data_IF_658519781783
#
_entry.id   IF_658519781783
#
_cell.length_a   1.000
_cell.length_b   1.000
_cell.length_c   1.000
_cell.angle_alpha   90.00
_cell.angle_beta   90.00
_cell.angle_gamma   90.00
#
_symmetry.space_group_name_H-M   'P 1'
#
loop_
_entity.id
_entity.type
_entity.pdbx_description
1 polymer ?
#
# COMPACT_ATOMS: atom_id res chain seq x y z
N UNK A 1 -22.06 -5.16 -0.41
CA UNK A 1 -20.67 -5.61 -0.03
C UNK A 1 -21.37 -6.88 1.16
N UNK A 2 -20.69 -7.75 1.16
CA UNK A 2 -20.83 -8.98 1.71
C UNK A 2 -19.19 -8.84 2.56
N UNK A 3 -18.95 -8.38 4.00
CA UNK A 3 -17.29 -8.65 4.71
C UNK A 3 -17.45 -10.12 5.59
N UNK A 4 -16.45 -10.68 5.94
CA UNK A 4 -16.42 -11.79 6.66
C UNK A 4 -16.53 -11.33 8.10
N UNK A 5 -17.34 -12.32 8.85
CA UNK A 5 -17.31 -11.82 10.09
C UNK A 5 -15.89 -11.97 10.65
N UNK A 6 -15.17 -12.32 10.50
CA UNK A 6 -13.65 -12.42 11.25
C UNK A 6 -12.73 -11.47 10.36
N UNK A 7 -13.16 -9.97 9.48
CA UNK A 7 -12.43 -9.36 9.30
C UNK A 7 -11.89 -8.03 9.97
N UNK A 8 -11.22 -8.20 9.99
CA UNK A 8 -10.39 -6.52 10.83
C UNK A 8 -11.15 -5.41 10.94
N UNK A 9 -11.09 -4.77 12.00
CA UNK A 9 -11.48 -3.76 11.69
C UNK A 9 -10.26 -2.81 11.19
N UNK A 10 -10.83 -1.69 10.53
CA UNK A 10 -9.33 -1.01 9.65
C UNK A 10 -10.14 0.01 9.01
N UNK A 11 -9.15 0.94 8.38
CA UNK A 11 -9.68 2.05 7.20
C UNK A 11 -9.31 1.73 5.93
N UNK A 12 -10.46 1.52 5.33
CA UNK A 12 -10.37 0.87 3.87
C UNK A 12 -10.83 2.16 2.93
N UNK A 13 -10.96 1.83 1.80
CA UNK A 13 -11.11 3.00 0.52
C UNK A 13 -12.11 2.13 -0.47
N UNK A 14 -13.03 2.60 -1.34
CA UNK A 14 -13.22 1.90 -2.36
C UNK A 14 -13.28 3.00 -3.65
N UNK A 15 -12.94 2.35 -4.49
CA UNK A 15 -13.02 2.94 -6.02
C UNK A 15 -13.42 2.23 -7.44
N UNK A 16 -13.89 2.83 -8.57
CA UNK A 16 -14.09 1.81 -9.13
C UNK A 16 -13.19 1.42 -9.98
N UNK A 17 -13.33 -0.14 -10.76
CA UNK A 17 -12.29 -0.90 -10.90
C UNK A 17 -12.53 -1.63 -12.04
N UNK A 18 -12.97 -0.38 -13.05
CA UNK A 18 -13.18 -1.08 -14.24
C UNK A 18 -11.96 -0.64 -15.52
N UNK A 19 -11.54 -1.96 -15.54
CA UNK A 19 -10.81 -1.73 -16.46
C UNK A 19 -10.57 -0.84 -17.96
N UNK A 20 -9.83 -0.14 -17.91
CA UNK A 20 -9.86 0.88 -19.35
C UNK A 20 -10.57 2.20 -18.89
N UNK A 21 -11.12 2.15 -17.60
CA UNK A 21 -11.67 3.57 -16.97
C UNK A 21 -11.34 3.86 -15.19
N UNK A 22 -10.64 2.92 -14.84
CA UNK A 22 -10.56 2.84 -13.58
C UNK A 22 -9.70 4.67 -13.38
N UNK A 23 -8.86 5.31 -14.00
CA UNK A 23 -8.27 6.21 -14.08
C UNK A 23 -8.96 7.52 -14.37
N UNK A 24 -10.42 7.42 -15.19
CA UNK A 24 -11.27 8.44 -15.22
C UNK A 24 -12.20 8.68 -14.30
N UNK A 25 -12.75 7.50 -13.32
CA UNK A 25 -13.62 7.65 -13.02
C UNK A 25 -13.48 8.17 -11.10
N UNK A 26 -11.66 7.26 -11.07
CA UNK A 26 -11.53 7.59 -9.87
C UNK A 26 -11.01 9.13 -9.79
N UNK A 27 -10.10 9.64 -10.85
CA UNK A 27 -9.65 10.93 -11.26
C UNK A 27 -10.85 12.01 -11.32
N UNK A 28 -12.15 11.31 -11.79
CA UNK A 28 -13.29 12.07 -11.97
C UNK A 28 -13.75 12.43 -10.39
N UNK A 29 -13.48 11.86 -9.21
CA UNK A 29 -14.02 11.95 -7.89
C UNK A 29 -14.59 10.84 -7.62
N UNK A 30 -14.20 9.21 -8.14
CA UNK A 30 -15.47 8.19 -7.50
C UNK A 30 -14.55 7.51 -6.43
N UNK A 31 -14.19 8.51 -5.20
CA UNK A 31 -13.18 7.61 -4.19
C UNK A 31 -14.34 7.33 -2.95
N UNK A 32 -14.35 6.97 -2.06
CA UNK A 32 -15.08 6.71 -0.79
C UNK A 32 -14.61 6.20 0.48
N UNK A 33 -14.20 6.33 1.70
CA UNK A 33 -13.59 6.12 2.34
C UNK A 33 -14.45 4.82 2.89
N UNK A 34 -14.58 3.55 3.06
CA UNK A 34 -15.38 2.58 4.36
C UNK A 34 -13.94 2.30 5.24
N UNK A 35 -14.77 2.32 6.73
CA UNK A 35 -14.36 2.24 8.22
C UNK A 35 -15.34 0.67 8.04
N UNK A 36 -14.09 -0.02 8.76
CA UNK A 36 -14.76 -1.12 9.31
C UNK A 36 -14.34 -0.92 10.54
N UNK A 37 -15.70 -0.64 11.53
CA UNK A 37 -15.33 -0.42 13.33
C UNK A 37 -14.97 -1.74 13.83
N UNK A 38 -14.05 -1.27 14.40
CA UNK A 38 -13.59 -2.24 15.35
C UNK A 38 -14.78 -2.85 16.56
N UNK A 39 -14.50 -4.22 17.60
CA UNK A 39 -15.20 -4.04 18.47
C UNK A 39 -14.99 -3.62 19.33
N UNK A 40 -15.92 -2.88 20.13
CA UNK A 40 -15.79 -2.14 21.65
C UNK A 40 -14.86 -2.71 22.69
N UNK A 41 -14.07 -1.89 23.12
CA UNK A 41 -12.78 -2.34 24.16
C UNK A 41 -11.92 -3.02 23.62
N UNK A 42 -11.38 -2.87 22.62
CA UNK A 42 -10.18 -3.91 22.04
C UNK A 42 -9.03 -2.79 21.73
N UNK A 43 -9.08 -1.49 21.57
CA UNK A 43 -7.93 -0.27 21.67
C UNK A 43 -7.71 0.13 23.16
N UNK A 44 -6.69 0.28 23.32
CA UNK A 44 -6.05 1.12 24.11
C UNK A 44 -7.19 2.52 24.44
N UNK A 45 -7.88 2.65 25.79
CA UNK A 45 -9.13 3.59 26.13
C UNK A 45 -8.69 5.19 25.00
N UNK A 46 -7.44 5.50 25.58
CA UNK A 46 -6.90 6.60 24.70
C UNK A 46 -7.09 6.86 23.29
N UNK A 47 -7.25 5.78 22.71
CA UNK A 47 -7.03 5.48 21.16
C UNK A 47 -8.84 5.39 20.70
N UNK A 48 -8.88 4.54 21.69
CA UNK A 48 -11.06 4.39 20.93
C UNK A 48 -11.68 5.78 21.75
N UNK A 49 -11.14 6.57 22.72
CA UNK A 49 -11.96 7.98 22.63
C UNK A 49 -11.41 8.90 22.31
N UNK A 50 -10.31 8.94 21.23
CA UNK A 50 -9.67 9.97 20.69
C UNK A 50 -10.59 10.49 19.82
N UNK A 51 -10.75 11.95 19.87
CA UNK A 51 -11.52 12.25 17.92
C UNK A 51 -11.19 11.62 16.72
N UNK A 52 -12.01 10.99 16.33
CA UNK A 52 -11.36 10.65 14.89
C UNK A 52 -11.89 11.44 13.95
N UNK A 53 -10.63 11.65 13.07
CA UNK A 53 -10.99 12.21 11.18
C UNK A 53 -10.61 11.57 10.32
N UNK A 54 -11.30 11.33 9.71
CA UNK A 54 -11.60 10.88 8.20
C UNK A 54 -10.61 11.52 7.35
N UNK A 55 -9.54 11.65 6.85
CA UNK A 55 -8.89 12.26 6.24
C UNK A 55 -8.64 11.48 4.34
N UNK A 56 -9.17 11.79 3.71
CA UNK A 56 -9.54 11.19 2.59
C UNK A 56 -8.99 12.36 1.35
N UNK A 57 -7.58 12.13 1.29
CA UNK A 57 -6.69 12.86 0.57
C UNK A 57 -6.73 12.70 -1.00
N UNK A 58 -7.21 13.95 -2.38
CA UNK A 58 -7.76 12.93 -3.55
C UNK A 58 -7.18 14.04 -4.44
N UNK A 59 -6.02 13.19 -4.99
CA UNK A 59 -5.24 14.47 -6.10
C UNK A 59 -6.66 14.19 -7.47
N UNK A 60 -6.90 15.68 -8.18
CA UNK A 60 -7.30 16.03 -8.33
C UNK A 60 -6.34 16.53 -9.69
N UNK A 61 -6.42 16.65 -10.83
CA UNK A 61 -5.64 16.63 -12.11
C UNK A 61 -6.31 17.25 -12.82
N UNK A 62 -6.79 17.99 -13.33
CA UNK A 62 -8.00 18.34 -14.59
C UNK A 62 -7.00 17.88 -15.87
N UNK A 63 -5.94 18.74 -16.50
CA UNK A 63 -5.19 18.66 -17.56
C UNK A 63 -4.93 17.24 -17.78
N UNK A 64 -4.43 16.67 -16.76
CA UNK A 64 -3.87 14.81 -17.10
C UNK A 64 -5.38 14.12 -17.29
N UNK A 65 -6.45 14.39 -16.12
CA UNK A 65 -8.12 13.57 -16.57
C UNK A 65 -7.81 14.16 -17.79
N UNK A 66 -8.63 15.34 -18.22
CA UNK A 66 -8.36 15.79 -19.78
C UNK A 66 -7.54 15.08 -20.86
N UNK A 67 -6.52 14.91 -20.64
CA UNK A 67 -5.31 13.48 -21.36
C UNK A 67 -5.61 12.50 -22.11
N UNK A 68 -5.82 11.94 -20.35
CA UNK A 68 -6.20 10.44 -20.01
C UNK A 68 -8.01 10.20 -20.81
N UNK A 69 -8.46 11.29 -21.21
CA UNK A 69 -9.69 11.06 -21.64
C UNK A 69 -9.76 10.98 -23.11
N UNK A 70 -8.96 11.97 -23.67
CA UNK A 70 -9.11 11.97 -24.93
C UNK A 70 -8.22 10.47 -25.46
N UNK A 71 -7.06 10.23 -24.99
CA UNK A 71 -6.47 8.93 -25.14
C UNK A 71 -7.20 7.65 -25.25
N UNK A 72 -7.95 7.69 -24.04
CA UNK A 72 -9.20 6.60 -23.62
C UNK A 72 -10.07 6.62 -25.22
N UNK A 73 -10.37 7.69 -25.82
CA UNK A 73 -11.09 7.67 -26.59
C UNK A 73 -12.68 7.37 -26.71
N UNK A 74 -13.06 7.65 -25.12
CA UNK A 74 -14.29 7.88 -24.29
C UNK A 74 -15.16 8.92 -24.46
N UNK A 75 -16.30 8.75 -25.47
CA UNK A 75 -16.73 9.90 -25.80
C UNK A 75 -18.03 10.46 -24.90
N UNK A 76 -17.95 9.60 -23.73
CA UNK A 76 -19.16 9.54 -22.51
C UNK A 76 -18.56 10.62 -21.50
N UNK A 77 -17.05 10.65 -21.32
CA UNK A 77 -16.48 10.99 -20.11
C UNK A 77 -16.18 12.52 -20.36
N UNK A 78 -16.55 13.31 -19.58
CA UNK A 78 -16.36 14.92 -19.62
C UNK A 78 -15.87 15.63 -18.47
N UNK A 79 -14.61 16.13 -18.60
CA UNK A 79 -13.88 17.05 -17.78
C UNK A 79 -14.31 18.52 -17.76
N UNK A 80 -15.07 18.81 -16.73
CA UNK A 80 -15.85 19.81 -16.13
C UNK A 80 -15.27 20.73 -15.07
N UNK A 81 -14.18 21.47 -15.10
CA UNK A 81 -13.98 21.93 -13.54
C UNK A 81 -13.03 23.28 -14.13
N UNK A 82 -13.17 24.16 -12.82
CA UNK A 82 -11.59 25.19 -12.69
C UNK A 82 -11.19 24.60 -11.98
N UNK A 83 -10.60 23.91 -11.55
CA UNK A 83 -9.46 23.73 -10.18
C UNK A 83 -8.23 24.73 -10.78
N UNK A 84 -7.38 24.93 -9.83
CA UNK A 84 -6.54 25.26 -10.19
C UNK A 84 -5.29 23.83 -11.04
N UNK A 85 -4.16 23.90 -11.52
CA UNK A 85 -3.29 22.72 -11.46
C UNK A 85 -3.68 21.72 -10.59
N UNK A 86 -2.61 20.79 -10.84
CA UNK A 86 -2.80 19.39 -9.37
C UNK A 86 -3.34 19.72 -8.20
N UNK A 87 -4.08 19.59 -7.61
CA UNK A 87 -4.84 19.97 -6.47
C UNK A 87 -4.96 19.01 -6.05
N UNK A 88 -4.87 19.01 -4.40
CA UNK A 88 -4.97 17.94 -3.20
C UNK A 88 -6.47 18.57 -2.56
N UNK A 89 -7.52 17.43 -2.57
CA UNK A 89 -8.52 18.22 -1.44
C UNK A 89 -8.49 16.94 -0.70
N UNK A 90 -9.35 17.34 0.76
CA UNK A 90 -9.21 16.69 1.52
C UNK A 90 -10.82 16.45 1.78
N UNK A 91 -11.32 15.34 1.83
CA UNK A 91 -12.86 15.04 2.26
C UNK A 91 -13.97 15.79 0.83
N UNK A 92 -13.32 16.24 -0.58
CA UNK A 92 -13.91 16.70 -1.34
C UNK A 92 -13.17 18.43 -1.07
N UNK A 93 -12.84 19.01 -0.04
CA UNK A 93 -12.66 20.81 0.35
C UNK A 93 -11.02 20.78 0.08
N UNK A 94 -10.88 21.40 -0.85
CA UNK A 94 -9.57 22.38 -1.13
C UNK A 94 -9.35 23.20 0.40
N UNK A 95 -7.95 22.67 0.68
CA UNK A 95 -7.46 23.33 1.62
C UNK A 95 -8.17 23.38 2.85
N UNK A 96 -8.88 22.37 2.96
CA UNK A 96 -9.56 22.88 4.82
C UNK A 96 -8.91 22.85 5.94
N UNK A 97 -9.80 23.88 6.98
CA UNK A 97 -8.67 23.65 8.30
C UNK A 97 -9.55 22.71 9.11
N UNK A 98 -9.11 22.03 9.59
CA UNK A 98 -9.33 20.99 10.82
C UNK A 98 -9.27 21.70 12.30
N UNK A 99 -9.94 21.70 13.12
CA UNK A 99 -9.72 22.27 14.37
C UNK A 99 -9.75 21.22 15.10
N UNK A 100 -8.37 21.49 16.08
CA UNK A 100 -7.57 20.40 17.07
C UNK A 100 -7.72 20.91 18.44
N UNK A 101 -7.42 20.31 19.71
CA UNK A 101 -7.65 20.98 20.76
C UNK A 101 -6.29 20.65 21.12
N UNK A 102 -4.96 21.68 21.91
CA UNK A 102 -3.61 21.35 22.59
C UNK A 102 -3.91 20.31 23.24
N UNK A 103 -2.86 19.43 23.41
CA UNK A 103 -3.10 18.33 24.62
C UNK A 103 -3.38 17.12 24.63
N UNK A 104 -4.39 17.03 23.30
CA UNK A 104 -5.32 15.87 23.04
C UNK A 104 -4.80 15.16 22.16
N UNK A 105 -5.48 13.76 21.93
CA UNK A 105 -4.68 13.14 20.76
C UNK A 105 -6.00 13.00 19.73
N UNK A 106 -5.77 13.30 18.75
CA UNK A 106 -6.70 13.02 17.64
C UNK A 106 -6.28 11.72 16.62
N UNK A 107 -7.12 11.06 16.40
CA UNK A 107 -7.26 9.77 15.85
C UNK A 107 -7.53 9.95 14.09
N UNK A 108 -6.16 10.31 13.15
CA UNK A 108 -6.35 10.72 11.57
C UNK A 108 -6.48 9.11 10.78
N UNK A 109 -7.38 8.67 10.29
CA UNK A 109 -7.51 7.83 9.08
C UNK A 109 -7.18 8.01 7.92
N UNK A 110 -5.61 8.55 7.29
CA UNK A 110 -5.45 9.13 6.41
C UNK A 110 -5.78 7.56 5.20
N UNK A 111 -6.47 8.62 4.17
CA UNK A 111 -6.50 7.50 2.60
C UNK A 111 -5.74 8.52 1.63
N UNK A 112 -4.64 8.10 0.91
CA UNK A 112 -3.84 8.49 -0.59
C UNK A 112 -4.77 8.00 -1.56
N UNK A 113 -6.05 8.38 -1.80
CA UNK A 113 -6.54 8.32 -3.14
C UNK A 113 -6.22 9.10 -4.41
N UNK A 114 -4.75 8.59 -4.39
CA UNK A 114 -4.20 9.13 -5.92
C UNK A 114 -4.60 8.42 -6.87
N UNK A 115 -4.76 8.54 -7.80
CA UNK A 115 -4.83 7.71 -9.59
C UNK A 115 -3.81 8.10 -10.23
N UNK A 116 -2.65 8.65 -9.88
CA UNK A 116 -1.39 9.23 -10.92
C UNK A 116 0.03 8.66 -9.52
N UNK A 117 0.73 9.34 -9.84
CA UNK A 117 2.34 9.25 -9.35
C UNK A 117 1.86 10.34 -8.10
N UNK A 118 3.06 9.74 -6.95
CA UNK A 118 3.60 11.09 -5.96
C UNK A 118 2.79 10.35 -4.77
N UNK A 119 3.76 10.52 -3.94
CA UNK A 119 3.72 10.07 -2.19
C UNK A 119 3.03 11.40 -1.63
N UNK A 120 1.84 10.97 -0.72
CA UNK A 120 1.32 12.03 0.55
C UNK A 120 2.53 11.87 1.50
N UNK A 121 3.68 12.72 1.53
CA UNK A 121 4.05 12.90 2.52
C UNK A 121 3.73 13.68 3.82
N UNK A 122 2.83 13.04 4.34
CA UNK A 122 2.11 13.94 6.19
C UNK A 122 2.74 14.20 6.60
N UNK A 123 3.17 15.43 7.43
CA UNK A 123 3.69 15.45 8.38
C UNK A 123 2.77 17.09 9.25
N UNK A 124 2.81 17.13 10.26
CA UNK A 124 2.12 17.90 11.22
C UNK A 124 2.91 18.63 12.03
N UNK A 125 2.81 20.01 12.03
CA UNK A 125 4.19 21.02 12.34
C UNK A 125 3.71 21.24 14.04
N UNK A 126 4.87 21.22 14.78
CA UNK A 126 4.84 21.26 16.11
C UNK A 126 3.63 20.21 17.07
N UNK A 127 3.07 19.29 16.53
CA UNK A 127 2.67 17.94 17.06
C UNK A 127 3.51 16.68 17.02
N UNK A 128 3.56 15.52 17.67
CA UNK A 128 4.22 14.08 17.95
C UNK A 128 3.15 13.94 16.84
N UNK A 129 3.64 12.52 16.46
CA UNK A 129 2.88 11.42 15.24
C UNK A 129 3.51 10.61 15.71
N UNK A 130 2.15 9.61 16.27
CA UNK A 130 2.13 7.88 16.20
C UNK A 130 1.09 7.25 14.80
N UNK A 131 2.25 5.88 14.44
CA UNK A 131 1.45 5.14 13.37
C UNK A 131 0.79 4.06 14.54
N UNK A 132 -0.30 3.75 13.65
CA UNK A 132 -0.93 2.67 14.25
C UNK A 132 -1.63 1.86 13.40
N UNK A 133 -1.57 2.20 12.32
CA UNK A 133 -2.16 0.82 11.74
C UNK A 133 -1.76 1.43 10.04
N UNK A 134 -1.71 0.81 8.88
CA UNK A 134 -1.67 0.41 7.56
C UNK A 134 -2.52 -0.42 6.94
N UNK A 135 -2.92 0.06 5.80
CA UNK A 135 -3.75 -1.04 4.93
C UNK A 135 -5.04 -1.29 5.69
N UNK A 136 -5.69 -0.32 7.16
CA UNK A 136 -6.88 -1.47 7.53
C UNK A 136 -6.01 -2.45 8.75
N UNK A 137 -4.39 -2.76 9.17
CA UNK A 137 -4.28 -3.52 9.58
C UNK A 137 -3.44 -2.44 10.72
N UNK A 138 -3.88 -2.83 11.84
CA UNK A 138 -2.52 -2.53 13.08
C UNK A 138 -1.51 -2.95 12.67
N UNK A 139 -0.29 -1.93 13.37
CA UNK A 139 0.92 -2.83 13.26
C UNK A 139 1.37 -3.53 14.96
N UNK A 140 2.24 -4.12 14.64
CA UNK A 140 2.81 -5.08 15.92
C UNK A 140 3.64 -4.41 16.98
N UNK A 141 4.38 -3.03 16.92
CA UNK A 141 5.32 -2.49 17.68
C UNK A 141 4.02 -1.09 17.75
N UNK A 142 3.42 -1.01 18.23
CA UNK A 142 2.04 -0.39 18.32
C UNK A 142 1.95 0.83 19.03
N UNK A 143 2.31 1.29 19.60
CA UNK A 143 1.95 2.41 18.82
C UNK A 143 3.69 3.30 18.26
N UNK A 144 3.52 3.47 17.01
CA UNK A 144 5.37 3.90 16.72
C UNK A 144 5.20 5.44 16.33
N UNK A 145 6.25 5.83 16.82
CA UNK A 145 7.00 7.11 16.83
C UNK A 145 7.30 7.71 15.01
N UNK A 146 6.99 8.71 14.88
CA UNK A 146 6.39 9.04 13.16
C UNK A 146 7.09 10.58 12.79
N UNK A 147 8.26 10.76 12.36
CA UNK A 147 8.04 12.34 12.01
C UNK A 147 7.28 12.64 10.77
N UNK A 148 6.74 11.69 9.52
CA UNK A 148 6.36 12.01 8.45
C UNK A 148 5.62 10.71 8.08
N UNK A 149 4.29 10.76 7.68
CA UNK A 149 3.99 9.01 6.98
C UNK A 149 4.29 9.41 5.43
N UNK A 150 4.82 8.60 4.61
CA UNK A 150 5.05 9.17 2.98
C UNK A 150 4.11 7.52 2.61
N UNK A 151 3.00 8.18 2.21
CA UNK A 151 1.38 7.42 1.75
C UNK A 151 1.56 7.16 0.41
N UNK A 152 1.91 5.98 0.17
CA UNK A 152 2.13 5.67 -1.74
C UNK A 152 0.57 5.80 -2.01
N UNK A 153 0.54 6.15 -3.77
CA UNK A 153 -1.18 5.53 -3.89
C UNK A 153 -1.43 4.36 -3.81
N UNK A 154 -2.43 4.45 -3.51
CA UNK A 154 -3.66 2.97 -2.71
C UNK A 154 -3.05 2.91 -1.23
N UNK A 155 -2.66 3.27 -0.88
CA UNK A 155 -1.82 3.12 0.76
C UNK A 155 -3.21 4.16 1.80
N UNK A 156 -2.77 3.35 3.20
CA UNK A 156 -4.25 3.75 4.17
C UNK A 156 -2.99 3.45 5.56
N UNK A 157 -3.38 4.50 5.73
CA UNK A 157 -2.77 4.82 7.51
C UNK A 157 -3.14 5.33 8.60
N UNK A 158 -3.66 4.89 9.62
CA UNK A 158 -4.19 5.47 10.53
C UNK A 158 -2.68 6.15 12.03
N UNK A 159 -2.86 7.63 11.91
CA UNK A 159 -1.97 8.08 12.96
C UNK A 159 -2.66 8.80 14.14
N UNK A 160 -2.14 8.86 14.81
CA UNK A 160 -2.46 10.22 16.46
C UNK A 160 -1.52 10.91 16.37
N UNK A 161 -2.31 12.23 16.20
CA UNK A 161 -1.21 13.52 16.91
C UNK A 161 -1.95 14.61 18.08
N UNK A 162 -0.58 14.68 19.32
CA UNK A 162 -0.95 15.31 20.61
C UNK A 162 -0.21 17.06 20.24
N UNK A 163 -0.63 17.57 21.18
CA UNK A 163 0.65 18.48 21.59
C UNK A 163 0.63 18.64 23.06
N UNK A 164 0.88 17.79 23.93
CA UNK A 164 1.69 16.60 24.66
C UNK A 164 0.41 16.77 25.81
N UNK A 165 0.06 15.81 26.41
CA UNK A 165 -0.25 15.42 27.44
C UNK A 165 -0.03 14.09 28.42
N UNK A 166 0.35 12.83 27.71
CA UNK A 166 0.58 11.86 28.17
C UNK A 166 1.17 11.00 26.74
N UNK A 167 1.96 9.77 27.05
CA UNK A 167 2.31 8.96 26.25
C UNK A 167 1.22 8.07 25.73
N UNK A 168 1.32 7.46 24.71
CA UNK A 168 0.09 6.48 24.52
C UNK A 168 0.65 5.22 24.75
N UNK A 169 -0.51 4.55 25.62
CA UNK A 169 -0.25 3.27 25.64
C UNK A 169 0.64 1.77 25.05
N UNK A 170 1.37 1.66 25.08
CA UNK A 170 1.91 0.32 23.96
C UNK A 170 0.85 -1.09 24.14
N UNK A 171 0.56 -1.49 23.26
CA UNK A 171 -0.88 -2.29 23.09
C UNK A 171 0.03 -3.55 22.16
N UNK A 172 -0.93 -4.74 22.23
CA UNK A 172 -0.25 -5.44 20.75
C UNK A 172 -1.75 -6.14 20.50
N UNK A 173 -1.90 -5.74 18.56
CA UNK A 173 -2.98 -5.76 18.52
C UNK A 173 -3.65 -7.70 18.18
N UNK A 174 -4.94 -8.44 18.87
CA UNK A 174 -4.98 -9.45 18.07
C UNK A 174 -5.25 -9.36 16.86
N UNK A 175 -4.40 -10.38 16.33
CA UNK A 175 -4.55 -10.60 14.74
C UNK A 175 -5.89 -11.83 14.36
N UNK A 176 -6.51 -11.75 13.43
CA UNK A 176 -7.11 -12.72 13.07
C UNK A 176 -6.58 -14.06 12.56
N UNK A 177 -7.00 -15.28 12.01
CA UNK A 177 -6.31 -16.12 11.72
C UNK A 177 -5.50 -16.04 10.16
N UNK A 178 -6.17 -15.15 9.32
CA UNK A 178 -5.05 -15.17 8.15
C UNK A 178 -3.90 -14.23 7.83
N UNK A 179 -4.37 -12.91 9.08
CA UNK A 179 -3.14 -12.20 9.14
C UNK A 179 -1.87 -13.15 10.72
N UNK A 180 -2.07 -14.55 10.58
CA UNK A 180 -0.51 -15.08 11.23
C UNK A 180 0.38 -14.74 10.84
N UNK A 181 1.33 -14.20 11.92
CA UNK A 181 3.04 -13.88 11.38
C UNK A 181 3.71 -15.03 10.45
N UNK A 182 4.06 -14.56 9.49
CA UNK A 182 4.75 -15.75 7.99
C UNK A 182 5.94 -15.40 8.42
N UNK A 183 6.73 -14.31 9.30
CA UNK A 183 7.93 -14.16 8.90
C UNK A 183 8.94 -15.59 8.96
N UNK A 184 8.45 -16.49 9.96
CA UNK A 184 9.38 -17.63 10.29
C UNK A 184 8.90 -19.11 9.64
N UNK A 185 7.98 -18.34 8.54
CA UNK A 185 7.08 -19.48 7.69
C UNK A 185 8.45 -20.08 6.85
N UNK A 186 8.03 -21.10 5.72
CA UNK A 186 8.66 -21.62 4.56
C UNK A 186 8.02 -21.21 3.86
N UNK A 187 8.74 -21.16 2.35
CA UNK A 187 7.46 -21.00 1.33
C UNK A 187 7.18 -22.28 1.41
N UNK A 188 5.75 -22.36 0.47
CA UNK A 188 5.53 -24.26 0.40
C UNK A 188 6.20 -23.87 -1.31
N UNK A 189 6.32 -25.24 -1.50
CA UNK A 189 7.27 -25.72 -2.53
C UNK A 189 6.61 -25.06 -4.11
N UNK A 190 7.55 -24.72 -4.55
CA UNK A 190 7.22 -23.58 -5.92
C UNK A 190 6.70 -22.63 -5.75
N UNK A 191 6.20 -21.85 -4.83
CA UNK A 191 5.42 -20.79 -4.34
C UNK A 191 6.37 -19.51 -4.04
N UNK A 192 7.37 -19.91 -4.47
CA UNK A 192 8.61 -18.42 -4.98
C UNK A 192 8.88 -17.72 -6.59
N UNK A 193 8.15 -16.61 -6.04
CA UNK A 193 7.89 -16.17 -7.52
C UNK A 193 8.43 -14.72 -7.61
N UNK A 194 8.19 -14.22 -9.17
CA UNK A 194 8.97 -12.76 -9.32
C UNK A 194 7.76 -12.10 -10.25
N UNK A 195 7.65 -11.01 -9.62
CA UNK A 195 6.74 -9.75 -10.28
C UNK A 195 7.62 -8.47 -10.43
N UNK A 196 7.31 -8.45 -11.74
CA UNK A 196 7.94 -7.11 -12.26
C UNK A 196 6.98 -6.44 -12.71
N UNK A 197 6.94 -5.20 -12.54
CA UNK A 197 6.28 -4.43 -12.75
C UNK A 197 6.85 -3.75 -13.87
N UNK A 198 6.12 -3.16 -14.74
CA UNK A 198 6.81 -2.49 -16.29
C UNK A 198 6.32 -1.04 -16.40
N UNK A 199 5.92 -0.80 -17.89
CA UNK A 199 4.63 0.45 -17.85
C UNK A 199 3.62 0.38 -18.30
N UNK A 200 3.38 -1.06 -19.00
CA UNK A 200 1.76 -1.30 -19.03
C UNK A 200 1.96 -2.69 -19.41
N UNK A 201 2.48 -3.31 -18.12
CA UNK A 201 2.75 -4.86 -18.17
C UNK A 201 3.64 -5.48 -16.76
N UNK A 202 2.98 -6.28 -16.69
CA UNK A 202 3.51 -7.04 -15.58
C UNK A 202 3.96 -8.72 -16.09
N UNK A 203 5.40 -8.73 -15.15
CA UNK A 203 5.99 -9.77 -15.99
C UNK A 203 6.60 -9.95 -17.82
N UNK A 204 5.88 -8.28 -18.39
CA UNK A 204 6.07 -8.21 -20.17
C UNK A 204 5.43 -8.72 -20.34
N UNK A 205 3.95 -8.83 -19.30
CA UNK A 205 2.29 -9.45 -20.18
C UNK A 205 1.55 -8.17 -20.06
N UNK A 206 1.17 -7.45 -20.95
CA UNK A 206 0.13 -6.47 -20.70
C UNK A 206 -1.48 -7.04 -20.54
N UNK A 207 -2.28 -6.55 -19.58
CA UNK A 207 -4.09 -6.83 -19.42
C UNK A 207 -4.72 -6.40 -20.57
N UNK A 208 -5.87 -7.13 -21.04
CA UNK A 208 -6.16 -8.03 -20.72
C UNK A 208 -5.03 -8.75 -21.69
N UNK A 209 -4.81 -10.34 -21.34
CA UNK A 209 -3.85 -10.88 -22.30
C UNK A 209 -4.71 -11.59 -23.39
N UNK A 210 -4.00 -11.69 -24.24
CA UNK A 210 -4.91 -12.89 -25.40
C UNK A 210 -4.96 -13.96 -25.34
N UNK A 211 -4.34 -14.40 -24.48
CA UNK A 211 -4.10 -15.78 -23.78
C UNK A 211 -5.05 -15.91 -22.41
N UNK A 212 -5.61 -16.84 -22.11
CA UNK A 212 -6.45 -17.15 -20.62
C UNK A 212 -4.52 -17.34 -19.82
N UNK A 213 -4.03 -16.67 -19.24
CA UNK A 213 -2.64 -17.31 -18.36
C UNK A 213 -3.25 -16.22 -17.13
N UNK A 214 -2.44 -16.71 -16.27
CA UNK A 214 -2.32 -16.14 -15.08
C UNK A 214 -1.00 -15.74 -14.85
N UNK A 215 -0.79 -14.97 -13.88
CA UNK A 215 0.55 -14.71 -13.73
C UNK A 215 1.40 -15.62 -12.71
N UNK A 216 0.19 -15.76 -12.00
CA UNK A 216 0.66 -17.01 -11.28
C UNK A 216 -0.24 -18.02 -10.73
N UNK A 217 0.15 -19.35 -10.42
CA UNK A 217 -1.41 -19.82 -9.30
C UNK A 217 -0.43 -20.07 -8.24
N UNK A 218 -1.44 -20.36 -7.31
CA UNK A 218 -1.35 -20.58 -5.89
C UNK A 218 -2.38 -21.36 -5.68
N UNK A 219 -2.85 -22.35 -4.27
CA UNK A 219 -3.34 -22.78 -3.58
C UNK A 219 -3.73 -21.89 -2.14
N UNK A 220 -4.71 -22.43 -1.59
CA UNK A 220 -4.80 -22.02 -0.18
C UNK A 220 -4.53 -22.93 0.78
N UNK A 221 -3.97 -22.30 1.29
CA UNK A 221 -3.09 -22.80 2.97
C UNK A 221 -1.73 -22.72 2.05
N UNK A 222 -1.42 -22.20 1.31
CA UNK A 222 0.14 -22.29 0.63
C UNK A 222 0.70 -20.74 1.35
N UNK A 223 2.34 -21.49 1.55
CA UNK A 223 2.93 -20.24 1.91
C UNK A 223 3.44 -19.50 0.60
N UNK A 224 3.17 -18.21 0.50
CA UNK A 224 3.69 -17.43 -1.05
C UNK A 224 4.73 -17.09 -1.03
N UNK A 225 5.73 -16.48 -1.58
CA UNK A 225 6.76 -15.59 -1.47
C UNK A 225 7.08 -15.00 -2.76
N UNK A 226 7.04 -13.70 -2.94
CA UNK A 226 6.99 -12.85 -3.77
C UNK A 226 7.98 -11.62 -3.81
N UNK A 227 8.86 -12.28 -4.62
CA UNK A 227 9.91 -11.10 -5.12
C UNK A 227 9.18 -10.03 -6.04
N UNK A 228 9.50 -8.77 -5.13
CA UNK A 228 8.70 -7.71 -6.07
C UNK A 228 9.31 -6.90 -6.77
N UNK A 229 8.85 -6.11 -7.43
CA UNK A 229 10.42 -5.15 -8.60
C UNK A 229 9.23 -4.41 -8.92
N UNK A 230 8.72 -3.21 -8.58
CA UNK A 230 7.77 -2.38 -8.43
C UNK A 230 8.25 -1.32 -8.65
N UNK A 231 9.45 -1.10 -8.22
CA UNK A 231 10.59 0.36 -8.34
C UNK A 231 9.13 1.92 -7.91
N UNK A 232 8.98 2.28 -9.04
CA UNK A 232 8.13 3.54 -9.06
C UNK A 232 6.28 3.11 -9.19
N UNK A 233 6.04 2.12 -9.42
CA UNK A 233 4.96 1.55 -9.72
C UNK A 233 3.88 1.16 -8.11
N UNK A 234 3.60 1.63 -7.34
CA UNK A 234 2.86 1.03 -6.49
C UNK A 234 2.23 -0.64 -6.88
N UNK A 235 2.30 -1.79 -6.05
CA UNK A 235 2.63 -3.08 -6.28
C UNK A 235 1.31 -3.12 -5.13
N UNK A 236 -0.06 -3.59 -5.79
CA UNK A 236 -1.50 -3.63 -4.78
C UNK A 236 -1.94 -5.23 -5.56
N UNK A 237 -2.06 -5.89 -4.70
CA UNK A 237 -3.18 -7.02 -4.77
C UNK A 237 -4.20 -7.55 -4.00
N UNK A 238 -5.42 -7.93 -4.41
CA UNK A 238 -6.41 -7.90 -3.42
C UNK A 238 -6.68 -8.82 -2.90
N UNK A 239 -7.70 -8.88 -2.03
CA UNK A 239 -7.84 -10.27 -0.99
C UNK A 239 -7.03 -10.12 0.28
N UNK A 240 -5.92 -10.73 -0.03
CA UNK A 240 -4.99 -11.21 0.65
C UNK A 240 -3.95 -10.08 1.04
N UNK A 241 -3.37 -9.69 1.97
CA UNK A 241 -2.77 -8.57 2.28
C UNK A 241 -1.37 -9.55 2.67
N UNK A 242 -0.58 -8.94 2.33
CA UNK A 242 0.88 -9.86 2.64
C UNK A 242 1.92 -8.84 3.83
N UNK A 243 2.80 -9.88 3.72
CA UNK A 243 3.97 -9.19 5.01
C UNK A 243 5.16 -8.52 4.25
N UNK A 244 6.04 -7.81 4.87
CA UNK A 244 7.26 -7.56 4.41
C UNK A 244 7.74 -7.88 4.70
N UNK A 245 8.80 -8.78 4.55
CA UNK A 245 9.44 -9.76 4.84
C UNK A 245 11.42 -8.77 4.80
N UNK A 246 12.07 -8.81 3.64
CA UNK A 246 13.28 -8.60 3.26
C UNK A 246 13.40 -7.74 2.02
N UNK A 247 14.77 -6.46 2.11
CA UNK A 247 14.83 -5.77 0.85
C UNK A 247 14.01 -4.78 0.71
N UNK A 248 13.75 -4.02 1.34
CA UNK A 248 12.37 -2.99 1.54
C UNK A 248 12.59 -1.65 1.60
N UNK A 249 12.37 -0.53 0.69
CA UNK A 249 12.48 0.26 1.73
C UNK A 249 11.79 0.54 2.52
N UNK A 250 12.31 0.91 3.60
CA UNK A 250 12.00 1.31 5.06
C UNK A 250 11.53 2.96 5.25
N UNK A 251 11.66 4.08 4.26
CA UNK A 251 10.94 5.15 4.70
C UNK A 251 11.03 6.03 5.59
N UNK A 252 12.94 5.48 6.53
CA UNK A 252 12.75 6.22 7.28
C UNK A 252 12.40 5.44 9.03
N UNK A 253 12.22 4.07 8.79
CA UNK A 253 10.97 3.76 9.73
C UNK A 253 10.14 3.70 9.46
N UNK A 254 9.39 3.91 9.05
CA UNK A 254 7.80 4.23 8.18
C UNK A 254 7.54 2.83 8.22
N UNK A 255 8.11 2.01 6.98
CA UNK A 255 8.06 0.88 7.17
C UNK A 255 9.08 0.07 7.79
N UNK A 256 8.47 -1.46 8.26
CA UNK A 256 9.66 -2.75 9.14
C UNK A 256 8.83 -4.02 9.01
N UNK A 257 9.98 -4.57 9.12
CA UNK A 257 9.99 -6.07 8.74
C UNK A 257 8.87 -6.77 9.58
N UNK A 258 7.90 -7.31 9.02
CA UNK A 258 6.38 -7.68 9.56
C UNK A 258 5.29 -7.12 9.50
N UNK A 259 5.32 -5.94 8.66
CA UNK A 259 4.55 -4.83 8.47
C UNK A 259 3.66 -5.26 7.57
N UNK A 260 2.43 -5.41 7.59
CA UNK A 260 1.46 -5.93 7.10
C UNK A 260 0.56 -4.50 5.78
N UNK A 261 0.60 -5.07 4.72
CA UNK A 261 0.26 -4.11 3.53
C UNK A 261 -0.68 -4.69 2.75
N UNK A 262 -1.48 -3.98 1.63
CA UNK A 262 -2.41 -4.48 0.40
C UNK A 262 -1.03 -3.68 -0.31
N UNK A 263 -0.93 -2.78 -0.47
CA UNK A 263 0.08 -1.68 -1.66
C UNK A 263 1.72 -1.25 -0.89
N UNK A 264 2.15 -1.74 -1.89
CA UNK A 264 3.79 -1.15 -1.50
C UNK A 264 4.39 -0.83 -2.77
N UNK A 265 5.45 -0.41 -2.92
CA UNK A 265 6.10 0.51 -3.73
C UNK A 265 7.56 0.03 -3.46
N UNK A 266 8.21 0.19 -4.46
CA UNK A 266 9.82 -0.60 -4.42
C UNK A 266 10.29 -1.94 -4.78
N UNK A 267 11.30 -2.29 -4.05
CA UNK A 267 11.41 -3.30 -4.25
C UNK A 267 11.77 -4.25 -2.94
N UNK A 268 11.50 -5.65 -2.76
CA UNK A 268 11.91 -6.88 -1.75
C UNK A 268 11.13 -8.16 -1.87
N UNK A 269 11.12 -8.88 -0.79
CA UNK A 269 10.48 -9.85 -0.65
C UNK A 269 9.17 -9.48 0.46
N UNK A 270 7.98 -9.63 -0.17
CA UNK A 270 6.53 -10.27 0.63
C UNK A 270 6.76 -11.78 0.36
N UNK A 271 5.46 -11.65 1.51
CA UNK A 271 4.96 -13.34 2.42
C UNK A 271 3.43 -12.81 2.36
N UNK A 272 2.86 -13.94 1.41
CA UNK A 272 1.40 -14.06 2.04
C UNK A 272 0.94 -15.53 2.30
N UNK A 273 -0.76 -15.86 2.37
CA UNK A 273 -1.26 -16.99 2.97
C UNK A 273 -2.78 -17.02 2.21
N UNK A 274 -3.22 -17.54 1.41
CA UNK A 274 -4.26 -17.68 0.57
C UNK A 274 -5.04 -18.61 1.81
N UNK A 275 -5.97 -17.98 2.77
CA UNK A 275 -6.57 -18.83 3.90
C UNK A 275 -7.91 -19.60 3.40
N UNK A 276 -9.19 -18.27 2.86
CA UNK A 276 -10.28 -18.79 2.82
C UNK A 276 -10.75 -19.04 1.81
N UNK A 277 -10.38 -17.67 0.12
CA UNK A 277 -10.95 -17.52 -0.42
C UNK A 277 -10.21 -18.30 -2.11
N UNK A 278 -11.04 -18.90 -2.83
CA UNK A 278 -10.30 -19.43 -4.38
C UNK A 278 -10.79 -18.63 -5.01
N UNK A 279 -10.22 -18.62 -6.42
CA UNK A 279 -10.71 -17.95 -7.72
C UNK A 279 -9.32 -17.02 -8.15
N UNK A 280 -10.03 -16.09 -8.71
CA UNK A 280 -8.94 -14.88 -9.49
C UNK A 280 -9.09 -13.80 -8.50
N UNK A 281 -7.99 -13.30 -8.48
CA UNK A 281 -6.77 -12.51 -7.29
C UNK A 281 -6.17 -11.63 -8.39
N UNK A 282 -7.00 -9.82 -8.46
CA UNK A 282 -6.06 -8.93 -9.38
C UNK A 282 -5.03 -8.61 -8.68
N UNK A 283 -4.04 -8.53 -9.68
CA UNK A 283 -2.86 -7.71 -8.81
C UNK A 283 -2.69 -6.62 -9.79
N UNK A 284 -2.04 -5.75 -9.27
CA UNK A 284 -1.95 -4.01 -10.65
C UNK A 284 -1.42 -3.37 -9.90
N UNK A 285 -0.60 -2.08 -10.55
CA UNK A 285 -0.80 -1.21 -10.18
C UNK A 285 -1.10 0.14 -10.26
N UNK A 286 -1.02 0.68 -8.41
CA UNK A 286 -1.91 2.04 -8.41
C UNK A 286 -1.67 2.94 -8.26
N UNK A 287 -0.94 3.18 -9.63
CA UNK A 287 -0.92 4.31 -10.43
C UNK A 287 -2.07 3.73 -11.73
N UNK A 288 -3.48 4.55 -11.50
CA UNK A 288 -4.59 3.86 -12.48
C UNK A 288 -3.86 4.07 -13.87
N UNK A 289 -3.51 4.97 -14.35
CA UNK A 289 -3.23 5.26 -15.59
C UNK A 289 -2.39 4.38 -16.30
N UNK A 290 -1.92 3.44 -15.76
CA UNK A 290 -0.80 2.26 -16.04
C UNK A 290 -1.68 1.23 -15.89
N UNK A 291 -2.87 0.85 -14.89
CA UNK A 291 -3.54 -0.23 -14.99
C UNK A 291 -4.20 0.14 -16.03
N UNK A 292 -4.72 1.05 -16.48
CA UNK A 292 -5.68 0.77 -17.55
C UNK A 292 -5.22 0.73 -18.37
N UNK A 293 -3.88 1.08 -18.85
CA UNK A 293 -3.01 0.53 -19.77
C UNK A 293 -2.20 -0.67 -20.02
N UNK A 294 -3.26 -1.40 -19.06
CA UNK A 294 -2.60 -3.02 -18.74
C UNK A 294 -1.88 -3.57 -17.79
N UNK A 295 -1.39 -2.59 -17.07
CA UNK A 295 -0.34 -2.76 -15.83
C UNK A 295 -0.94 -4.22 -14.72
N UNK A 296 -1.72 -4.79 -14.91
CA UNK A 296 -2.61 -5.82 -14.36
C UNK A 296 -2.13 -7.01 -14.84
N UNK A 297 -2.48 -8.15 -13.65
CA UNK A 297 -2.59 -9.69 -13.94
C UNK A 297 -3.85 -10.32 -12.70
N UNK A 298 -3.59 -11.21 -13.07
CA UNK A 298 -4.44 -12.06 -12.28
C UNK A 298 -3.66 -13.10 -12.02
N UNK A 299 -3.71 -13.73 -10.82
CA UNK A 299 -3.18 -14.31 -9.39
C UNK A 299 -4.48 -15.41 -9.86
N UNK A 300 -4.26 -16.61 -9.45
CA UNK A 300 -5.22 -17.96 -9.38
C UNK A 300 -5.08 -18.94 -8.16
N UNK A 301 -6.17 -19.06 -7.67
CA UNK A 301 -5.94 -19.67 -6.32
C UNK A 301 -6.52 -20.52 -6.18
N UNK A 302 -6.28 -21.90 -6.37
CA UNK A 302 -6.79 -23.16 -6.78
C UNK A 302 -7.07 -23.82 -5.11
N UNK A 303 -7.10 -25.49 -5.28
CA UNK A 303 -7.04 -26.20 -4.65
C UNK A 303 -5.62 -27.46 -4.72
N UNK A 304 -5.00 -27.30 -5.89
CA UNK A 304 -4.74 -28.13 -6.42
C UNK A 304 -3.29 -28.45 -5.86
N UNK A 305 -3.21 -27.78 -4.37
CA UNK A 305 -1.45 -28.17 -3.80
C UNK A 305 -0.20 -27.46 -4.99
N UNK A 306 -0.75 -26.85 -5.99
CA UNK A 306 0.54 -26.47 -7.15
C UNK A 306 0.71 -25.36 -7.22
N UNK A 307 1.67 -24.70 -7.12
CA UNK A 307 1.99 -23.53 -7.32
C UNK A 307 2.78 -23.22 -8.80
N UNK A 308 2.52 -22.28 -9.22
CA UNK A 308 3.25 -22.13 -10.95
C UNK A 308 3.10 -20.68 -11.06
N UNK A 309 4.86 -20.30 -11.71
CA UNK A 309 4.99 -18.47 -11.36
C UNK A 309 4.93 -18.86 -13.03
N UNK A 310 4.57 -17.81 -13.53
CA UNK A 310 4.87 -17.17 -15.03
C UNK A 310 6.40 -16.47 -15.57
N UNK A 311 7.19 -16.32 -15.68
CA UNK A 311 8.92 -15.64 -15.72
C UNK A 311 8.47 -14.26 -16.65
N UNK A 312 9.22 -13.62 -15.44
CA UNK A 312 9.56 -12.45 -16.40
C UNK A 312 10.63 -12.41 -17.67
N UNK A 313 9.24 -11.73 -19.02
CA UNK A 313 10.19 -11.47 -20.31
C UNK A 313 11.39 -10.83 -20.33
N UNK A 314 11.53 -9.73 -19.56
CA UNK A 314 12.46 -9.04 -19.09
C UNK A 314 13.92 -9.40 -18.85
N UNK A 315 13.75 -10.57 -18.56
CA UNK A 315 15.21 -10.91 -17.93
C UNK A 315 15.20 -10.54 -16.59
N UNK A 316 14.37 -11.00 -15.41
CA UNK A 316 14.43 -10.83 -14.15
C UNK A 316 15.56 -11.47 -13.65
N UNK A 317 15.75 -10.53 -11.66
CA UNK A 317 16.87 -11.07 -11.52
C UNK A 317 17.60 -12.48 -11.53
N UNK A 318 18.76 -12.66 -11.88
CA UNK A 318 19.08 -14.37 -12.05
C UNK A 318 18.47 -14.86 -10.24
N UNK A 319 18.39 -16.79 -10.55
CA UNK A 319 17.43 -16.82 -9.30
C UNK A 319 19.03 -17.04 -8.09
N UNK A 320 20.08 -17.14 -8.85
CA UNK A 320 21.37 -16.74 -7.57
C UNK A 320 21.29 -15.85 -6.50
N UNK A 321 20.73 -14.69 -7.45
CA UNK A 321 20.32 -13.48 -6.31
C UNK A 321 19.51 -13.52 -5.47
N UNK A 322 18.96 -14.53 -6.05
CA UNK A 322 17.08 -14.45 -4.59
C UNK A 322 17.90 -15.52 -3.55
N UNK A 323 18.90 -16.20 -3.57
CA UNK A 323 19.01 -17.52 -2.72
C UNK A 323 20.44 -16.59 -2.08
N UNK A 324 20.95 -15.47 -2.40
CA UNK A 324 21.90 -14.79 -1.88
C UNK A 324 21.32 -13.67 -0.78
N UNK A 325 19.90 -13.02 -0.85
CA UNK A 325 19.25 -12.86 -0.32
C UNK A 325 18.69 -13.49 1.15
N UNK A 326 18.39 -14.70 0.90
CA UNK A 326 17.74 -15.08 2.01
C UNK A 326 19.02 -15.67 2.71
N UNK A 327 20.10 -15.67 2.23
CA UNK A 327 21.18 -16.95 3.39
C UNK A 327 21.77 -15.87 3.84
N UNK A 328 22.34 -14.40 3.77
CA UNK A 328 23.19 -13.47 3.80
C UNK A 328 23.54 -12.92 5.19
N UNK A 329 23.18 -13.64 6.56
CA UNK A 329 23.81 -12.88 7.37
C UNK A 329 25.57 -13.16 7.64
N UNK A 330 25.98 -12.49 6.75
CA UNK A 330 27.63 -12.23 6.92
C UNK A 330 28.58 -11.42 5.60
N UNK A 331 28.86 -10.38 5.76
CA UNK A 331 30.12 -9.51 5.19
C UNK A 331 30.31 -9.96 3.78
N UNK A 332 30.03 -9.19 3.18
CA UNK A 332 31.18 -8.49 2.79
C UNK A 332 31.41 -6.98 2.00
N UNK A 333 31.75 -6.07 2.14
CA UNK A 333 31.89 -4.60 1.43
C UNK A 333 32.60 -4.68 0.08
N UNK A 334 31.59 -4.39 -0.84
CA UNK A 334 31.86 -3.17 -1.52
C UNK A 334 30.89 -2.02 -2.22
N UNK A 335 31.69 -0.89 -2.55
CA UNK A 335 30.74 0.46 -2.75
C UNK A 335 30.62 0.88 -3.53
N UNK A 336 29.47 1.33 -3.63
CA UNK A 336 29.18 2.21 -4.76
C UNK A 336 28.34 3.67 -4.38
N UNK A 337 29.76 4.44 -4.60
CA UNK A 337 29.69 6.18 -4.15
C UNK A 337 27.97 7.13 -3.76
N UNK A 338 27.64 7.11 -2.69
CA UNK A 338 26.85 8.79 -2.50
C UNK A 338 27.74 9.70 -1.95
N UNK A 339 27.77 10.71 -2.71
CA UNK A 339 28.21 11.81 -1.83
C UNK A 339 27.33 12.43 -1.73
N UNK A 340 27.03 12.83 0.12
CA UNK A 340 26.40 13.88 0.52
C UNK A 340 26.61 14.48 1.57
N UNK A 341 27.82 15.57 1.61
CA UNK A 341 28.05 16.29 3.15
C UNK A 341 27.63 17.05 4.00
N UNK A 342 27.15 16.50 5.23
CA UNK A 342 26.28 17.15 6.00
C UNK A 342 27.19 18.41 6.96
N UNK A 343 26.80 19.35 6.91
CA UNK A 343 27.36 20.75 7.68
C UNK A 343 26.98 20.36 9.35
N UNK A 344 28.18 20.76 10.15
CA UNK A 344 27.94 20.64 11.26
C UNK A 344 27.40 21.71 12.35
N UNK A 345 26.38 21.69 12.66
CA UNK A 345 25.80 23.02 13.50
C UNK A 345 26.63 22.83 14.96
N UNK A 346 27.24 23.84 15.14
CA UNK A 346 26.84 24.60 16.69
C UNK A 346 27.80 25.45 17.34
N UNK A 347 27.07 26.69 17.70
CA UNK A 347 27.23 27.41 18.55
C UNK A 347 29.13 28.26 19.00
N UNK A 348 28.98 29.30 19.57
CA UNK A 348 29.03 30.44 20.49
C UNK A 348 29.62 31.36 20.36
N UNK A 349 29.07 32.87 20.68
CA UNK A 349 29.01 34.60 21.46
C UNK A 349 28.80 34.92 19.68
#
# INVERSE_FOLDING_TARGET
MTLADNHMGGTHWMHPHRHGSSSLQTGGGAVSAVIVEDPPNILPKQVEDAKEVIFLAHLLDMEELQETADESSDGLFAVNGNLPQTSVVVNGQFNPIISIVAGEWVRFRVIWASWLEGNLNLSVDGCEMHLLAKDGIYIRDFPRSIETAPIVPGVQTTNDSPIQTQNLEAWTPSYPEYLTDLRSSIPSPGCTCTTEFDRRAVNGIPFPSDKESYLHATYLGAIVDRNIESRGHPYHQHIYPFQLISGLNTFGGYNQIGDWHDTYTGRGLIRFSPTEFTGKMMVHCHRLNHEDEGMMAIENIGTDGTCTCTESQNGGLDNEVIIGIAAGAGALVFAISAYVLYRKRKIVK
#
